data_IF_822896332417
#
_entry.id   IF_822896332417
#
_cell.length_a   1.000
_cell.length_b   1.000
_cell.length_c   1.000
_cell.angle_alpha   90.00
_cell.angle_beta   90.00
_cell.angle_gamma   90.00
#
_symmetry.space_group_name_H-M   'P 1'
#
loop_
_entity.id
_entity.type
_entity.pdbx_description
1 polymer ?
#
# COMPACT_ATOMS: atom_id res chain seq x y z
N UNK A 1 -43.09 64.45 -10.05
CA UNK A 1 -42.48 63.83 -8.91
C UNK A 1 -41.37 63.82 -9.13
N UNK A 2 -40.71 63.45 -7.93
CA UNK A 2 -39.08 63.37 -7.64
C UNK A 2 -37.69 63.76 -8.24
N UNK A 3 -37.49 63.94 -8.65
CA UNK A 3 -36.10 63.90 -9.24
C UNK A 3 -35.03 62.89 -8.58
N UNK A 4 -34.41 61.97 -9.08
CA UNK A 4 -33.25 60.35 -8.93
C UNK A 4 -31.87 61.28 -9.48
N UNK A 5 -31.51 60.99 -8.44
CA UNK A 5 -29.85 61.90 -8.43
C UNK A 5 -29.02 60.44 -8.68
N UNK A 6 -28.46 60.46 -9.72
CA UNK A 6 -27.38 59.69 -10.27
C UNK A 6 -26.02 59.72 -8.70
N UNK A 7 -25.69 59.11 -8.87
CA UNK A 7 -24.07 58.67 -7.83
C UNK A 7 -23.60 56.97 -8.64
N UNK A 8 -22.61 57.83 -9.13
CA UNK A 8 -21.45 56.58 -9.72
C UNK A 8 -20.54 56.48 -8.91
N UNK A 9 -20.54 55.29 -8.17
CA UNK A 9 -19.43 54.70 -7.50
C UNK A 9 -18.22 54.22 -8.56
N UNK A 10 -16.94 54.33 -8.58
CA UNK A 10 -15.96 54.31 -9.23
C UNK A 10 -15.39 53.24 -8.13
N UNK A 11 -15.59 52.01 -8.28
CA UNK A 11 -14.05 50.93 -6.97
C UNK A 11 -12.81 50.94 -8.06
N UNK A 12 -12.13 51.16 -7.16
CA UNK A 12 -10.63 51.11 -7.93
C UNK A 12 -10.35 49.85 -7.63
N UNK A 13 -9.99 48.55 -8.00
CA UNK A 13 -9.60 47.72 -8.15
C UNK A 13 -8.11 47.47 -8.09
N UNK A 14 -6.89 47.26 -6.94
CA UNK A 14 -5.80 46.95 -6.70
C UNK A 14 -5.81 46.29 -6.94
N UNK A 15 -4.83 45.43 -8.46
CA UNK A 15 -4.43 43.86 -8.94
C UNK A 15 -2.81 43.85 -7.91
N UNK A 16 -2.96 43.11 -7.28
CA UNK A 16 -1.65 42.42 -6.61
C UNK A 16 -1.45 41.38 -7.81
N UNK A 17 -0.45 41.36 -8.14
CA UNK A 17 0.83 41.00 -8.97
C UNK A 17 1.69 39.92 -8.14
N UNK A 18 0.82 38.39 -8.20
CA UNK A 18 1.22 37.39 -7.65
C UNK A 18 3.04 37.43 -8.40
N UNK A 19 4.11 36.75 -7.27
CA UNK A 19 5.42 36.57 -7.88
C UNK A 19 5.30 35.12 -8.42
N UNK A 20 6.01 34.55 -8.99
CA UNK A 20 6.24 33.32 -8.92
C UNK A 20 6.83 32.62 -7.93
N UNK A 21 6.07 31.18 -7.11
CA UNK A 21 6.87 30.88 -6.76
C UNK A 21 7.55 29.86 -7.30
N UNK A 22 9.06 29.81 -6.70
CA UNK A 22 9.81 28.33 -7.69
C UNK A 22 9.64 27.68 -6.59
N UNK A 23 9.43 26.13 -6.80
CA UNK A 23 9.19 25.10 -5.89
C UNK A 23 10.21 24.67 -6.07
N UNK A 24 11.12 24.73 -4.61
CA UNK A 24 12.29 24.21 -4.45
C UNK A 24 11.88 22.18 -4.92
N UNK A 25 12.69 21.32 -5.53
CA UNK A 25 12.64 19.73 -5.95
C UNK A 25 12.76 19.45 -4.09
N UNK A 26 11.40 18.67 -3.74
CA UNK A 26 11.02 18.37 -2.72
C UNK A 26 11.56 16.60 -2.94
N UNK A 27 13.12 16.63 -2.04
CA UNK A 27 13.13 14.79 -2.22
C UNK A 27 12.12 14.23 -1.44
N UNK A 28 11.40 13.33 -2.40
CA UNK A 28 10.51 12.65 -1.64
C UNK A 28 11.34 11.38 -0.88
N UNK A 29 11.45 11.33 0.18
CA UNK A 29 11.93 10.42 1.10
C UNK A 29 10.76 9.45 1.27
N UNK A 30 10.82 8.25 0.69
CA UNK A 30 9.42 7.42 0.87
C UNK A 30 9.51 7.23 2.57
N UNK A 31 8.27 8.03 2.54
CA UNK A 31 7.73 7.62 4.40
C UNK A 31 6.67 6.30 3.96
N UNK A 32 7.00 5.72 5.03
CA UNK A 32 6.33 4.52 5.55
C UNK A 32 5.03 4.81 5.50
N UNK A 33 3.95 3.85 5.10
CA UNK A 33 2.43 4.23 5.09
C UNK A 33 1.73 3.57 6.04
N UNK A 34 0.62 4.35 6.69
CA UNK A 34 -0.16 4.64 7.73
C UNK A 34 -0.88 3.42 7.01
N UNK A 35 -0.94 2.20 8.29
CA UNK A 35 -2.19 1.23 7.97
C UNK A 35 -2.90 1.72 7.50
N UNK A 36 -3.73 0.93 6.87
CA UNK A 36 -5.28 1.06 6.16
C UNK A 36 -6.33 0.09 8.00
N UNK A 37 -7.17 0.68 7.99
CA UNK A 37 -8.14 0.14 8.83
C UNK A 37 -7.92 -2.37 8.60
N UNK A 38 -7.65 -1.82 7.47
CA UNK A 38 -8.05 -3.55 7.37
C UNK A 38 -6.74 -3.99 7.37
N UNK A 39 -5.52 -3.80 7.32
CA UNK A 39 -4.03 -3.95 7.34
C UNK A 39 -4.22 -4.16 8.62
N UNK A 40 -4.52 -2.96 9.82
CA UNK A 40 -4.86 -3.05 11.59
C UNK A 40 -5.13 -4.37 11.74
N UNK A 41 -6.28 -4.62 11.53
CA UNK A 41 -6.86 -6.05 11.04
C UNK A 41 -6.14 -7.14 11.86
N UNK A 42 -5.41 -7.28 10.28
CA UNK A 42 -4.14 -8.47 10.83
C UNK A 42 -3.33 -8.63 12.16
N UNK A 43 -3.73 -7.25 13.32
CA UNK A 43 -2.87 -7.39 14.55
C UNK A 43 -4.30 -8.63 15.39
N UNK A 44 -5.17 -8.98 14.62
CA UNK A 44 -6.48 -9.38 15.05
C UNK A 44 -6.47 -10.58 15.60
N UNK A 45 -6.81 -12.04 16.65
CA UNK A 45 -6.84 -12.68 16.96
C UNK A 45 -7.50 -13.98 15.86
N UNK A 46 -8.30 -13.43 15.01
CA UNK A 46 -8.34 -14.20 14.16
C UNK A 46 -8.15 -14.55 12.93
N UNK A 47 -7.69 -13.22 12.25
CA UNK A 47 -6.62 -13.38 11.09
C UNK A 47 -5.35 -14.24 11.54
N UNK A 48 -4.78 -13.72 12.53
CA UNK A 48 -3.50 -14.70 13.41
C UNK A 48 -3.88 -16.26 13.10
N UNK A 49 -4.77 -16.48 13.49
CA UNK A 49 -5.43 -17.86 13.42
C UNK A 49 -5.71 -18.74 12.22
N UNK A 50 -6.39 -17.84 11.46
CA UNK A 50 -6.31 -18.27 9.93
C UNK A 50 -5.17 -18.45 9.28
N UNK A 51 -4.41 -17.85 9.62
CA UNK A 51 -2.52 -17.65 8.80
C UNK A 51 -1.87 -18.98 9.33
N UNK A 52 -2.13 -19.05 10.69
CA UNK A 52 -1.30 -20.02 11.06
C UNK A 52 -2.14 -21.56 11.20
N UNK A 53 -3.01 -21.77 10.74
CA UNK A 53 -3.99 -22.91 10.64
C UNK A 53 -4.04 -23.53 9.11
N UNK A 54 -3.78 -22.43 8.01
CA UNK A 54 -3.80 -22.39 6.62
C UNK A 54 -2.21 -22.48 6.17
N UNK A 55 -1.27 -22.08 7.18
CA UNK A 55 0.06 -22.03 7.02
C UNK A 55 0.80 -21.09 6.39
N UNK A 56 -0.02 -20.05 6.17
CA UNK A 56 0.05 -18.99 5.01
C UNK A 56 1.03 -17.78 6.18
N UNK A 57 1.27 -18.10 7.80
CA UNK A 57 1.98 -17.25 8.28
C UNK A 57 3.27 -16.84 7.93
N UNK A 58 3.79 -17.48 7.11
CA UNK A 58 5.06 -17.66 6.95
C UNK A 58 5.46 -15.85 5.92
N UNK A 59 4.03 -16.38 4.53
CA UNK A 59 4.28 -15.42 3.87
C UNK A 59 4.29 -14.02 3.92
N UNK A 60 3.89 -13.09 5.13
CA UNK A 60 4.47 -11.98 4.73
C UNK A 60 5.64 -11.59 5.96
N UNK A 61 6.29 -12.35 6.29
CA UNK A 61 7.41 -12.14 7.10
C UNK A 61 8.64 -12.94 6.63
N UNK A 62 8.41 -13.38 5.07
CA UNK A 62 9.42 -13.95 4.70
C UNK A 62 9.19 -12.95 3.08
N UNK A 63 8.54 -12.31 3.07
CA UNK A 63 8.41 -11.15 2.27
C UNK A 63 9.02 -10.10 2.59
N UNK A 64 9.04 -9.50 3.97
CA UNK A 64 9.54 -8.50 4.66
C UNK A 64 11.12 -8.93 4.24
N UNK A 65 11.54 -10.14 5.03
CA UNK A 65 12.69 -10.49 4.97
C UNK A 65 13.56 -10.13 3.75
N UNK A 66 12.98 -10.73 2.27
CA UNK A 66 13.38 -10.37 1.02
C UNK A 66 13.29 -8.71 0.58
N UNK A 67 12.66 -8.52 0.99
CA UNK A 67 12.52 -7.05 0.68
C UNK A 67 13.75 -6.41 1.33
N UNK A 68 14.01 -6.43 2.68
CA UNK A 68 14.86 -5.79 3.38
C UNK A 68 16.11 -5.94 2.66
N UNK A 69 16.33 -6.81 2.20
CA UNK A 69 18.01 -7.32 1.03
C UNK A 69 18.07 -7.33 0.05
N UNK A 70 17.00 -6.25 -0.58
CA UNK A 70 17.14 -5.40 -2.02
C UNK A 70 17.64 -4.16 -1.65
N UNK A 71 18.89 -3.71 -3.10
CA UNK A 71 19.81 -3.11 -3.11
C UNK A 71 19.75 -2.11 -4.32
N UNK A 72 18.44 -2.34 -5.11
CA UNK A 72 18.02 -1.31 -6.11
C UNK A 72 16.16 -1.54 -6.21
N UNK A 73 15.71 -0.75 -6.58
CA UNK A 73 14.21 -0.58 -7.28
C UNK A 73 14.00 -1.61 -8.55
N UNK A 74 15.01 -2.39 -9.16
CA UNK A 74 14.84 -3.24 -9.74
C UNK A 74 14.60 -5.01 -9.43
N UNK A 75 15.71 -5.07 -8.20
CA UNK A 75 15.39 -6.00 -7.12
C UNK A 75 14.27 -6.20 -6.61
N UNK A 76 13.85 -5.35 -5.59
CA UNK A 76 12.31 -4.97 -5.11
C UNK A 76 11.17 -5.39 -5.97
N UNK A 77 11.48 -4.88 -7.30
CA UNK A 77 9.94 -5.12 -7.97
C UNK A 77 10.48 -6.99 -8.29
N UNK A 78 11.32 -7.31 -8.98
CA UNK A 78 11.74 -8.95 -9.04
C UNK A 78 11.26 -9.65 -7.51
N UNK A 79 11.16 -9.19 -6.29
CA UNK A 79 10.84 -9.95 -4.98
C UNK A 79 9.60 -9.73 -4.97
N UNK A 80 8.62 -8.33 -5.66
CA UNK A 80 7.68 -8.52 -5.15
C UNK A 80 6.79 -9.21 -6.23
N UNK A 81 7.50 -9.20 -7.44
CA UNK A 81 6.88 -10.11 -8.65
C UNK A 81 6.43 -11.59 -7.79
N UNK A 82 8.09 -12.26 -7.67
CA UNK A 82 8.61 -13.50 -7.53
C UNK A 82 7.26 -13.78 -6.68
N UNK A 83 7.30 -13.46 -5.52
CA UNK A 83 6.71 -13.43 -4.16
C UNK A 83 4.93 -13.18 -4.54
N UNK A 84 4.75 -12.44 -5.04
CA UNK A 84 3.40 -12.52 -5.26
C UNK A 84 2.77 -13.39 -6.08
N UNK A 85 3.54 -14.28 -6.73
CA UNK A 85 3.60 -14.96 -7.87
C UNK A 85 3.38 -16.48 -7.04
N UNK A 86 4.34 -16.02 -5.93
CA UNK A 86 4.48 -18.02 -5.06
C UNK A 86 3.32 -17.98 -4.58
N UNK A 87 2.69 -16.78 -3.69
CA UNK A 87 1.40 -16.80 -2.93
C UNK A 87 0.13 -17.10 -3.90
N UNK A 88 0.13 -16.36 -5.09
CA UNK A 88 -0.85 -17.08 -6.14
C UNK A 88 -0.95 -18.63 -6.33
N UNK A 89 0.36 -18.96 -6.85
CA UNK A 89 0.38 -20.37 -7.06
C UNK A 89 0.32 -21.60 -5.51
N UNK A 90 0.53 -21.44 -4.86
CA UNK A 90 0.38 -21.48 -3.46
C UNK A 90 -1.40 -21.79 -2.71
N UNK A 91 -1.80 -20.67 -3.23
CA UNK A 91 -3.21 -20.66 -3.34
C UNK A 91 -3.85 -21.47 -3.93
N UNK A 92 -3.48 -21.57 -5.72
CA UNK A 92 -4.23 -22.34 -6.56
C UNK A 92 -3.93 -23.92 -6.29
N UNK A 93 -2.93 -24.09 -6.07
CA UNK A 93 -2.60 -25.79 -5.17
C UNK A 93 -3.34 -25.95 -4.40
N UNK A 94 -3.26 -25.34 -3.52
CA UNK A 94 -3.98 -25.61 -2.11
C UNK A 94 -5.60 -25.86 -2.23
N UNK A 95 -6.16 -25.30 -3.31
CA UNK A 95 -7.88 -25.11 -3.73
C UNK A 95 -7.93 -26.55 -4.54
N UNK A 96 -6.49 -26.90 -5.11
CA UNK A 96 -6.44 -28.01 -6.26
C UNK A 96 -6.10 -29.10 -5.41
N UNK A 97 -6.36 -29.59 -4.57
CA UNK A 97 -5.95 -30.45 -3.25
C UNK A 97 -4.17 -30.93 -3.37
N UNK A 98 -3.24 -29.95 -4.11
CA UNK A 98 -1.67 -30.28 -3.71
C UNK A 98 -1.59 -29.53 -2.69
N UNK A 99 -0.20 -30.05 -2.24
CA UNK A 99 0.62 -29.96 -1.10
C UNK A 99 -0.03 -30.46 -0.08
N UNK A 100 0.21 -30.18 1.26
CA UNK A 100 0.30 -30.38 2.60
C UNK A 100 -1.69 -30.46 2.45
N UNK A 101 -2.11 -31.58 3.84
CA UNK A 101 -3.59 -31.37 3.36
C UNK A 101 -4.30 -29.95 4.54
N UNK A 102 -3.34 -29.43 5.13
CA UNK A 102 -3.52 -27.80 5.32
C UNK A 102 -4.10 -27.56 6.22
N UNK A 103 -4.41 -28.37 7.69
CA UNK A 103 -5.06 -28.06 8.70
C UNK A 103 -6.40 -28.47 8.46
N UNK A 104 -7.36 -27.90 9.41
CA UNK A 104 -8.99 -27.86 9.18
C UNK A 104 -10.02 -26.96 8.83
N UNK A 105 -9.46 -26.07 8.31
CA UNK A 105 -9.63 -24.84 7.12
C UNK A 105 -10.24 -25.46 6.08
N UNK A 106 -11.14 -25.20 5.14
CA UNK A 106 -11.17 -25.99 3.90
C UNK A 106 -10.38 -25.22 3.14
N UNK A 107 -10.17 -26.39 2.02
CA UNK A 107 -9.36 -26.37 0.95
C UNK A 107 -9.93 -24.72 0.29
N UNK A 108 -10.90 -24.60 -0.22
CA UNK A 108 -11.87 -23.83 -0.85
C UNK A 108 -12.01 -22.12 -0.29
N UNK A 109 -11.29 -22.11 1.30
CA UNK A 109 -11.25 -20.92 2.15
C UNK A 109 -10.92 -19.80 1.20
N UNK A 110 -11.01 -18.80 1.36
CA UNK A 110 -10.04 -17.68 0.80
C UNK A 110 -9.39 -16.88 1.42
N UNK A 111 -9.76 -16.93 2.87
CA UNK A 111 -9.38 -15.96 4.27
C UNK A 111 -7.70 -16.34 4.21
N UNK A 112 -7.32 -17.42 3.98
CA UNK A 112 -5.68 -17.30 3.57
C UNK A 112 -5.07 -16.89 3.08
N UNK A 113 -5.71 -16.63 1.74
CA UNK A 113 -4.91 -16.06 0.66
C UNK A 113 -4.98 -14.52 0.58
N UNK A 114 -6.29 -13.67 1.25
CA UNK A 114 -6.68 -12.79 1.65
C UNK A 114 -5.79 -11.86 2.53
N UNK A 115 -5.93 -12.58 3.65
CA UNK A 115 -4.66 -12.03 4.80
C UNK A 115 -3.33 -12.13 4.26
N UNK A 116 -2.79 -13.11 3.51
CA UNK A 116 -1.70 -13.53 3.47
C UNK A 116 -1.20 -12.46 2.57
N UNK A 117 -2.06 -11.71 1.69
CA UNK A 117 -2.02 -10.89 0.54
C UNK A 117 -1.39 -9.53 1.03
N UNK A 118 -2.98 -9.09 1.92
CA UNK A 118 -3.00 -7.80 2.79
C UNK A 118 -1.52 -7.10 3.51
N UNK A 119 -1.22 -8.79 4.35
CA UNK A 119 0.03 -9.08 5.01
C UNK A 119 1.54 -8.07 4.17
N UNK A 120 1.54 -8.78 3.03
CA UNK A 120 2.30 -8.13 1.81
C UNK A 120 2.00 -6.62 1.75
N UNK A 121 1.39 -6.54 1.29
CA UNK A 121 0.51 -5.16 1.31
C UNK A 121 1.07 -3.96 2.28
N UNK A 122 0.91 -4.47 3.78
CA UNK A 122 1.05 -3.66 4.82
C UNK A 122 2.70 -3.25 5.11
N UNK A 123 3.48 -4.50 4.72
CA UNK A 123 5.08 -5.09 4.75
C UNK A 123 5.02 -3.98 3.65
N UNK A 124 4.97 -4.11 2.16
CA UNK A 124 5.30 -3.25 1.25
C UNK A 124 5.31 -1.50 1.51
N UNK A 125 4.15 -1.04 2.02
CA UNK A 125 3.77 -0.32 2.12
C UNK A 125 5.12 1.27 3.58
N UNK A 126 4.71 -0.12 4.41
CA UNK A 126 5.65 0.40 6.00
C UNK A 126 7.38 0.30 5.01
N UNK A 127 7.85 -0.43 3.90
CA UNK A 127 8.94 -0.91 3.80
C UNK A 127 9.54 0.90 3.24
N UNK A 128 10.77 1.09 3.88
CA UNK A 128 11.66 2.22 3.39
C UNK A 128 12.83 1.48 3.04
N UNK A 129 13.21 1.77 1.16
CA UNK A 129 14.52 1.46 0.70
C UNK A 129 15.37 2.54 1.05
N UNK A 130 16.75 1.56 1.45
CA UNK A 130 18.12 2.47 1.77
C UNK A 130 18.62 2.86 -0.17
N UNK A 131 18.09 2.77 -0.60
CA UNK A 131 18.30 3.91 -1.96
C UNK A 131 17.28 4.49 -2.52
N UNK A 132 16.92 5.36 -3.83
CA UNK A 132 16.10 6.02 -4.08
C UNK A 132 15.33 5.23 -4.90
N UNK A 133 13.82 5.74 -4.70
CA UNK A 133 12.99 5.14 -5.72
C UNK A 133 12.52 6.33 -6.26
N UNK A 134 12.90 6.26 -7.92
CA UNK A 134 12.63 7.27 -9.00
C UNK A 134 11.19 7.20 -9.38
N UNK A 135 10.37 8.40 -9.51
CA UNK A 135 8.60 8.57 -9.55
C UNK A 135 8.92 7.86 -11.37
N UNK A 136 7.33 6.93 -11.36
CA UNK A 136 7.51 6.30 -12.66
C UNK A 136 6.92 7.46 -13.64
#
# INVERSE_FOLDING_TARGET
MRPIRTLVAVAAVSLAIAAPAVAAPQTTAASAATPTVEEQRLDQAAPQEILRRSGFDDVAPDFARALAGTHSAAEAERVITRDGRALWRRAVDRVQGRGPAGGDLSRGDDRPLYWARLGMTRVLGQWQPGFPLTDA
#
